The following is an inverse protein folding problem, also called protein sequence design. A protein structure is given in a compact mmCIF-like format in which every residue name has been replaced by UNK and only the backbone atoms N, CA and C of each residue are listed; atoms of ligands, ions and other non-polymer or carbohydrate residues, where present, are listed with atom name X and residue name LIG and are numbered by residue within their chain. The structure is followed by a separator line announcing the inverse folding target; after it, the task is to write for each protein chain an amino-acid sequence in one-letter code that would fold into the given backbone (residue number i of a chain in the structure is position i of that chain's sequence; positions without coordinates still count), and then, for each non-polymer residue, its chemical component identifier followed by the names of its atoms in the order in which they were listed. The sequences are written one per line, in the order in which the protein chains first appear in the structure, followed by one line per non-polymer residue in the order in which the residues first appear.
data_IF_716971628892
#
_entry.id   IF_716971628892
#
_cell.length_a   1.000
_cell.length_b   1.000
_cell.length_c   1.000
_cell.angle_alpha   90.00
_cell.angle_beta   90.00
_cell.angle_gamma   90.00
#
_symmetry.space_group_name_H-M   'P 1'
#
loop_
_entity.id
_entity.type
_entity.pdbx_description
1 polymer ?
#
# COMPACT_ATOMS: atom_id res chain seq x y z
N UNK A 1 -11.36 -13.34 -26.78
CA UNK A 1 -11.78 -13.75 -25.30
C UNK A 1 -11.23 -12.98 -24.05
N UNK A 2 -12.40 -13.09 -22.85
CA UNK A 2 -12.28 -12.57 -22.04
C UNK A 2 -12.05 -11.25 -21.38
N UNK A 3 -12.89 -10.22 -20.52
CA UNK A 3 -12.33 -9.64 -19.65
C UNK A 3 -13.50 -8.38 -19.19
N UNK A 4 -14.58 -8.98 -19.04
CA UNK A 4 -15.65 -8.61 -18.02
C UNK A 4 -15.47 -7.67 -17.56
N UNK A 5 -15.32 -6.07 -17.64
CA UNK A 5 -15.53 -4.91 -16.86
C UNK A 5 -16.94 -5.00 -16.01
N UNK A 6 -16.75 -6.00 -14.94
CA UNK A 6 -18.20 -5.48 -14.07
C UNK A 6 -17.89 -4.22 -13.65
N UNK A 7 -19.50 -3.37 -14.25
CA UNK A 7 -20.13 -1.93 -13.95
C UNK A 7 -20.00 -2.01 -12.50
N UNK A 8 -19.39 -2.38 -11.20
CA UNK A 8 -19.24 -1.98 -9.90
C UNK A 8 -17.67 -1.57 -9.97
N UNK A 9 -17.77 -0.34 -9.68
CA UNK A 9 -16.21 0.25 -9.71
C UNK A 9 -15.31 -0.44 -9.52
N UNK A 10 -14.33 -0.38 -9.83
CA UNK A 10 -13.11 -1.47 -9.16
C UNK A 10 -12.41 -0.66 -8.55
N UNK A 11 -12.77 -1.38 -7.41
CA UNK A 11 -11.86 -0.42 -6.04
C UNK A 11 -10.72 -1.65 -5.77
N UNK A 12 -9.99 -1.03 -6.03
CA UNK A 12 -8.65 -2.10 -5.26
C UNK A 12 -7.87 -1.71 -3.66
N UNK A 13 -7.97 -2.79 -3.13
CA UNK A 13 -8.17 -2.40 -1.64
C UNK A 13 -7.19 -1.97 -1.31
N UNK A 14 -6.06 -1.49 -1.49
CA UNK A 14 -5.24 -0.91 -0.92
C UNK A 14 -4.87 0.50 -1.10
N UNK A 15 -5.77 1.64 -2.32
CA UNK A 15 -6.04 2.61 -2.76
C UNK A 15 -7.14 3.19 -2.37
N UNK A 16 -8.32 1.94 -2.87
CA UNK A 16 -9.14 1.90 -3.05
C UNK A 16 -10.06 2.80 -4.20
N UNK A 17 -8.95 3.21 -5.16
CA UNK A 17 -9.29 3.83 -6.29
C UNK A 17 -9.87 3.68 -6.96
N UNK A 18 -11.23 4.28 -7.54
CA UNK A 18 -12.06 4.25 -8.26
C UNK A 18 -12.00 4.57 -10.21
N UNK A 19 -10.54 5.52 -10.16
CA UNK A 19 -10.54 6.63 -10.88
C UNK A 19 -8.72 6.06 -11.45
N UNK A 20 -8.16 5.92 -12.29
CA UNK A 20 -6.99 5.70 -12.45
C UNK A 20 -6.61 6.13 -14.18
N UNK A 21 -5.70 6.39 -15.11
CA UNK A 21 -5.69 6.46 -16.29
C UNK A 21 -5.10 5.49 -16.52
N UNK A 22 -4.73 4.14 -16.04
CA UNK A 22 -4.18 3.03 -16.46
C UNK A 22 -4.69 1.86 -15.26
N UNK A 23 -5.21 0.90 -15.36
CA UNK A 23 -4.75 -0.03 -14.45
C UNK A 23 -3.70 -0.94 -15.04
N UNK A 24 -3.07 -1.56 -13.90
CA UNK A 24 -1.78 -2.07 -13.87
C UNK A 24 -2.21 -3.96 -13.39
N UNK A 25 -1.32 -4.42 -13.33
CA UNK A 25 -1.55 -5.95 -13.11
C UNK A 25 -0.69 -6.18 -11.76
N UNK A 26 -1.45 -6.54 -10.94
CA UNK A 26 -0.88 -6.83 -9.02
C UNK A 26 -0.84 -8.26 -8.92
N UNK A 27 -1.23 -8.28 -7.65
CA UNK A 27 -0.53 -9.55 -7.23
C UNK A 27 -1.92 -10.77 -7.23
N UNK A 28 -2.92 -9.71 -7.18
CA UNK A 28 -4.76 -10.78 -7.57
C UNK A 28 -4.67 -11.05 -8.95
N UNK A 29 -4.11 -10.22 -9.74
CA UNK A 29 -3.79 -10.94 -11.41
C UNK A 29 -4.12 -9.59 -12.04
N UNK A 30 -4.63 -9.24 -13.39
CA UNK A 30 -4.60 -7.96 -14.44
C UNK A 30 -5.54 -7.07 -14.44
N UNK A 31 -5.02 -5.85 -14.08
CA UNK A 31 -5.91 -4.55 -13.91
C UNK A 31 -6.29 -4.29 -12.76
N UNK A 32 -5.51 -5.05 -11.95
CA UNK A 32 -6.01 -5.04 -10.16
C UNK A 32 -5.32 -3.78 -9.61
N UNK A 33 -4.30 -3.08 -9.95
CA UNK A 33 -4.02 -1.98 -9.93
C UNK A 33 -4.03 -0.49 -10.20
N UNK A 34 -4.18 0.33 -9.47
CA UNK A 34 -3.93 1.84 -10.17
C UNK A 34 -2.66 2.02 -10.89
N UNK A 35 -2.42 3.25 -11.79
CA UNK A 35 -0.91 3.07 -12.21
C UNK A 35 0.05 3.55 -11.26
N UNK A 36 -0.54 4.49 -10.17
CA UNK A 36 1.17 4.47 -8.99
C UNK A 36 0.90 3.50 -8.19
N UNK A 37 0.00 2.93 -7.94
CA UNK A 37 0.92 1.40 -6.77
C UNK A 37 0.82 0.37 -7.81
N UNK A 38 0.87 -0.05 -9.23
CA UNK A 38 1.82 -0.29 -9.71
C UNK A 38 2.41 -0.20 -10.40
N UNK A 39 3.09 1.04 -10.30
CA UNK A 39 4.29 1.21 -10.60
C UNK A 39 5.34 0.98 -9.69
N UNK A 40 5.05 0.97 -8.21
CA UNK A 40 5.56 0.89 -7.22
C UNK A 40 5.49 -0.95 -6.60
N UNK A 41 4.19 -1.29 -6.68
CA UNK A 41 4.80 -3.00 -7.12
C UNK A 41 5.67 -3.60 -8.05
N UNK A 42 5.56 -3.10 -9.42
CA UNK A 42 6.48 -3.83 -9.87
C UNK A 42 8.18 -3.52 -10.03
N UNK A 43 8.18 -2.15 -8.99
CA UNK A 43 9.45 -2.12 -8.60
C UNK A 43 9.60 -2.74 -7.07
N UNK A 44 8.60 -3.56 -6.58
CA UNK A 44 8.89 -4.00 -4.93
C UNK A 44 8.92 -2.90 -3.93
N UNK A 45 8.81 -1.68 -4.38
CA UNK A 45 8.65 -0.46 -3.20
C UNK A 45 7.02 -0.23 -2.77
N UNK A 46 6.20 -1.27 -3.09
CA UNK A 46 4.33 -0.92 -2.34
C UNK A 46 4.80 -1.46 -1.38
N UNK A 47 4.43 -1.26 0.07
CA UNK A 47 4.84 -1.09 1.37
C UNK A 47 3.35 -1.09 1.86
N UNK A 48 3.27 -2.26 2.83
CA UNK A 48 1.66 -2.04 3.77
C UNK A 48 1.74 -0.49 4.41
N UNK A 49 2.69 0.10 4.58
CA UNK A 49 2.54 1.15 5.39
C UNK A 49 1.97 2.53 4.14
N UNK A 50 2.53 2.14 2.92
CA UNK A 50 2.45 3.12 1.90
C UNK A 50 0.66 3.32 1.92
N UNK A 51 0.07 4.50 2.19
CA UNK A 51 -1.21 3.65 1.86
C UNK A 51 -1.95 5.86 1.22
N UNK A 52 -2.52 5.49 0.66
CA UNK A 52 -3.35 7.13 -0.55
C UNK A 52 -3.95 7.63 1.22
N UNK A 53 -3.95 8.84 1.60
CA UNK A 53 -5.01 9.89 2.36
C UNK A 53 -6.22 9.65 2.35
N UNK A 54 -6.88 9.32 0.83
CA UNK A 54 -8.24 9.05 0.37
C UNK A 54 -8.75 7.77 0.42
N UNK A 55 -7.82 6.95 1.28
CA UNK A 55 -8.56 5.54 1.64
C UNK A 55 -9.31 5.58 2.94
N UNK A 56 -10.31 4.77 2.83
CA UNK A 56 -11.34 4.91 4.10
C UNK A 56 -10.85 4.12 5.55
N UNK A 57 -9.20 3.18 4.92
CA UNK A 57 -8.71 2.69 5.95
C UNK A 57 -7.27 3.28 6.35
N UNK A 58 -7.30 4.20 5.86
CA UNK A 58 -5.96 5.55 6.52
C UNK A 58 -5.68 5.82 7.64
N UNK A 59 -4.80 5.52 8.16
CA UNK A 59 -4.69 5.97 9.69
C UNK A 59 -3.34 6.61 9.69
N UNK A 60 -3.29 7.72 10.33
CA UNK A 60 -1.95 8.25 9.99
C UNK A 60 -0.46 7.79 10.90
N UNK A 61 -1.21 7.18 11.77
CA UNK A 61 0.12 6.71 13.21
C UNK A 61 0.61 4.94 12.39
N UNK A 62 -0.60 4.30 11.31
CA UNK A 62 -0.13 3.24 10.36
C UNK A 62 0.56 3.58 8.79
N UNK A 63 0.18 4.67 8.60
CA UNK A 63 0.03 4.91 6.98
C UNK A 63 0.48 6.21 6.88
N UNK A 64 1.25 6.27 5.20
CA UNK A 64 1.79 7.72 5.15
C UNK A 64 1.73 7.45 3.54
N UNK A 65 1.01 8.56 2.87
CA UNK A 65 0.94 9.05 1.35
C UNK A 65 2.55 9.21 0.62
N UNK A 66 3.57 9.48 1.51
CA UNK A 66 4.60 10.11 1.39
C UNK A 66 5.71 8.38 1.08
N UNK A 67 6.35 8.21 0.17
CA UNK A 67 7.08 7.30 0.25
C UNK A 67 8.42 7.21 1.07
N UNK A 68 8.91 8.63 1.07
CA UNK A 68 10.53 8.98 2.28
C UNK A 68 9.82 8.92 3.58
N UNK A 69 8.36 9.19 3.81
CA UNK A 69 8.07 8.90 5.46
C UNK A 69 7.71 7.53 5.75
N UNK A 70 7.07 6.88 5.05
CA UNK A 70 7.15 5.40 4.82
C UNK A 70 8.41 4.43 5.44
N UNK A 71 9.08 5.64 4.83
CA UNK A 71 10.97 4.70 5.15
C UNK A 71 11.49 4.74 6.12
N UNK A 72 11.04 6.35 6.61
CA UNK A 72 11.64 6.77 7.50
C UNK A 72 10.89 6.19 9.31
N UNK A 73 9.36 5.99 8.79
CA UNK A 73 8.46 5.14 10.17
C UNK A 73 9.20 3.72 10.10
N UNK A 74 9.24 2.93 9.09
CA UNK A 74 10.12 1.84 9.02
C UNK A 74 11.57 1.89 10.09
N UNK A 75 12.76 2.61 9.68
CA UNK A 75 13.96 3.11 10.70
C UNK A 75 13.47 3.75 12.12
N UNK A 76 12.41 4.31 12.42
CA UNK A 76 12.16 4.45 13.40
C UNK A 76 11.50 3.60 14.51
N UNK A 77 10.79 2.81 14.11
CA UNK A 77 9.88 1.24 14.49
C UNK A 77 11.49 0.16 14.60
N UNK A 78 12.44 0.48 13.96
CA UNK A 78 13.68 -0.53 13.70
C UNK A 78 14.42 0.04 15.23
N UNK A 79 14.60 1.28 15.25
CA UNK A 79 15.02 1.90 16.55
C UNK A 79 14.33 1.82 17.87
N UNK A 80 13.05 1.58 17.58
CA UNK A 80 12.08 1.57 18.97
C UNK A 80 12.26 0.06 19.18
N UNK A 81 12.66 -1.39 18.13
CA UNK A 81 12.61 -2.54 18.70
C UNK A 81 14.15 -2.76 19.16
N UNK A 82 15.02 -1.93 18.72
CA UNK A 82 16.59 -2.26 19.57
C UNK A 82 16.24 -1.58 20.88
N UNK A 83 15.83 -0.74 21.42
CA UNK A 83 15.33 0.02 22.67
C UNK A 83 14.36 -0.40 23.18
N UNK A 84 13.92 -1.97 23.09
CA UNK A 84 12.96 -2.97 23.95
C UNK A 84 13.75 -3.72 24.18
N UNK A 85 14.72 -3.88 25.58
CA UNK A 85 15.18 -4.71 25.97
C UNK A 85 14.23 -5.87 26.24
N UNK A 86 14.22 -7.33 25.67
CA UNK A 86 14.20 -8.28 26.19
C UNK A 86 13.66 -8.81 27.54
N UNK A 87 12.00 -8.17 27.16
CA UNK A 87 11.14 -8.53 28.63
C UNK A 87 9.95 -9.59 27.76
N UNK A 88 10.15 -10.58 27.08
CA UNK A 88 9.25 -11.17 26.49
C UNK A 88 9.96 -12.65 26.91
N UNK A 89 11.13 -13.13 27.78
CA UNK A 89 11.36 -14.08 28.18
C UNK A 89 11.52 -14.26 29.85
N UNK A 90 10.92 -14.13 30.74
CA UNK A 90 10.45 -14.73 31.98
C UNK A 90 9.06 -14.85 31.74
#
# INVERSE_FOLDING_TARGET
MAGMANSSGRRYLHCQSEKTLQWRAGPLGPKTLCNACGVRYKSGRLLPEYWPASSPTFSGDLHSNSHRKVLDMRKQKQKDVMFLPSLEFI
#
